data_IF_756420444592
#
_entry.id   IF_756420444592
#
_cell.length_a   1.000
_cell.length_b   1.000
_cell.length_c   1.000
_cell.angle_alpha   90.00
_cell.angle_beta   90.00
_cell.angle_gamma   90.00
#
_symmetry.space_group_name_H-M   'P 1'
#
loop_
_entity.id
_entity.type
_entity.pdbx_description
1 polymer ?
#
# COMPACT_ATOMS: atom_id res chain seq x y z
N UNK A 1 63.93 26.04 23.53
CA UNK A 1 63.99 27.20 23.05
C UNK A 1 63.53 26.73 21.88
N UNK A 2 62.43 27.23 21.50
CA UNK A 2 61.13 26.86 20.20
C UNK A 2 62.14 27.19 18.80
N UNK A 3 62.08 26.45 17.95
CA UNK A 3 62.03 27.05 16.28
C UNK A 3 61.72 26.38 14.90
N UNK A 4 60.49 26.24 14.69
CA UNK A 4 60.20 25.62 13.83
C UNK A 4 61.09 26.90 12.40
N UNK A 5 60.69 26.84 11.11
CA UNK A 5 60.54 25.90 10.60
C UNK A 5 61.55 25.50 9.12
N UNK A 6 60.62 25.01 8.43
CA UNK A 6 61.28 25.01 6.89
C UNK A 6 62.09 23.78 5.52
N UNK A 7 60.65 23.67 4.65
CA UNK A 7 61.13 23.44 3.52
C UNK A 7 61.26 22.10 2.72
N UNK A 8 59.91 21.92 1.61
CA UNK A 8 60.67 21.57 0.26
C UNK A 8 60.09 20.07 -0.21
N UNK A 9 59.43 20.05 -1.12
CA UNK A 9 59.01 18.60 -1.65
C UNK A 9 57.68 18.48 -2.63
N UNK A 10 57.73 19.23 -3.75
CA UNK A 10 56.49 19.37 -4.36
C UNK A 10 56.08 18.24 -4.90
N UNK A 11 54.98 17.73 -5.15
CA UNK A 11 54.77 16.84 -6.77
C UNK A 11 54.49 15.10 -6.18
N UNK A 12 52.68 15.10 -6.28
CA UNK A 12 52.48 14.06 -5.92
C UNK A 12 51.34 13.82 -6.30
N UNK A 13 51.31 12.93 -7.79
CA UNK A 13 50.19 12.24 -8.18
C UNK A 13 49.04 13.17 -8.80
N UNK A 14 48.35 12.92 -9.60
CA UNK A 14 46.65 13.42 -10.21
C UNK A 14 46.51 11.69 -10.12
N UNK A 15 45.21 12.32 -9.27
CA UNK A 15 44.64 10.92 -8.97
C UNK A 15 43.17 11.85 -9.85
N UNK A 16 42.79 10.72 -10.73
CA UNK A 16 41.72 10.73 -11.92
C UNK A 16 41.35 9.68 -11.44
N UNK A 17 39.87 9.66 -11.26
CA UNK A 17 38.95 8.30 -11.06
C UNK A 17 38.26 8.45 -9.51
N UNK A 18 36.78 8.73 -9.38
CA UNK A 18 35.58 8.62 -10.89
C UNK A 18 34.66 9.14 -10.02
N UNK A 19 34.30 10.24 -11.05
CA UNK A 19 32.50 10.51 -10.49
C UNK A 19 32.02 8.96 -10.94
N UNK A 20 31.21 8.79 -10.13
CA UNK A 20 30.57 7.54 -9.81
C UNK A 20 29.26 8.55 -10.17
N UNK A 21 28.70 8.51 -11.91
CA UNK A 21 27.47 8.80 -11.94
C UNK A 21 26.69 7.41 -11.48
N UNK A 22 26.50 8.31 -10.35
CA UNK A 22 24.77 7.82 -10.02
C UNK A 22 23.70 7.10 -11.34
N UNK A 23 23.42 6.05 -11.47
CA UNK A 23 22.70 6.10 -12.63
C UNK A 23 21.64 7.04 -12.77
N UNK A 24 21.12 8.21 -13.66
CA UNK A 24 19.87 8.41 -13.75
C UNK A 24 18.76 7.33 -13.44
N UNK A 25 18.50 7.29 -13.03
CA UNK A 25 16.64 6.66 -12.75
C UNK A 25 16.23 7.49 -13.82
N UNK A 26 15.79 6.78 -14.49
CA UNK A 26 14.81 7.25 -16.06
C UNK A 26 13.76 8.42 -15.27
N UNK A 27 13.28 9.58 -15.37
CA UNK A 27 12.55 9.85 -15.88
C UNK A 27 12.06 9.75 -17.26
N UNK A 28 11.11 9.04 -17.46
CA UNK A 28 10.04 8.74 -18.28
C UNK A 28 8.91 9.79 -18.30
N UNK A 29 9.10 10.52 -19.63
CA UNK A 29 7.66 11.21 -19.60
C UNK A 29 6.49 10.53 -19.38
N UNK A 30 5.61 9.70 -18.37
CA UNK A 30 4.28 9.56 -18.05
C UNK A 30 4.44 9.52 -16.48
N UNK A 31 3.91 10.41 -15.61
CA UNK A 31 4.10 10.86 -14.27
C UNK A 31 3.42 9.65 -14.14
N UNK A 32 4.04 8.77 -13.12
CA UNK A 32 3.80 8.06 -11.52
C UNK A 32 3.48 9.02 -10.73
N UNK A 33 2.89 9.64 -10.67
CA UNK A 33 2.16 10.32 -9.87
C UNK A 33 1.24 9.60 -9.11
N UNK A 34 0.99 9.03 -7.77
CA UNK A 34 0.37 8.48 -7.04
C UNK A 34 -0.35 7.10 -7.47
N UNK A 35 0.51 6.12 -7.42
CA UNK A 35 0.43 4.54 -7.82
C UNK A 35 -0.68 3.84 -7.30
N UNK A 36 -1.38 3.67 -8.87
CA UNK A 36 -2.39 2.89 -7.96
C UNK A 36 -1.65 1.72 -7.46
N UNK A 37 -2.14 0.24 -6.65
CA UNK A 37 -1.44 -0.46 -6.54
C UNK A 37 -1.98 -1.81 -6.97
N UNK A 38 -3.45 -1.64 -7.29
CA UNK A 38 -4.07 -2.70 -8.17
C UNK A 38 -3.93 -2.38 -9.52
N UNK A 39 -3.37 -1.39 -10.21
CA UNK A 39 -3.29 -1.40 -11.54
C UNK A 39 -4.50 -0.63 -12.10
N UNK A 40 -5.29 0.02 -11.53
CA UNK A 40 -6.58 0.18 -12.38
C UNK A 40 -6.48 1.42 -12.82
N UNK A 41 -6.80 1.97 -14.02
CA UNK A 41 -6.64 3.16 -14.38
C UNK A 41 -7.35 4.70 -13.66
N UNK A 42 -6.99 5.17 -12.67
CA UNK A 42 -6.94 6.41 -12.21
C UNK A 42 -8.23 7.13 -12.53
N UNK A 43 -8.35 7.30 -13.55
CA UNK A 43 -9.52 8.50 -14.31
C UNK A 43 -10.88 7.64 -14.14
N UNK A 44 -10.94 6.27 -13.49
CA UNK A 44 -12.27 5.62 -13.93
C UNK A 44 -12.75 5.50 -12.07
N UNK A 45 -11.54 6.02 -11.25
CA UNK A 45 -11.51 5.59 -9.81
C UNK A 45 -12.71 6.50 -9.26
N UNK A 46 -13.67 6.15 -8.53
CA UNK A 46 -14.14 7.30 -7.75
C UNK A 46 -14.26 6.85 -6.29
N UNK A 47 -14.48 7.81 -5.19
CA UNK A 47 -14.26 8.28 -3.90
C UNK A 47 -15.93 7.53 -3.17
N UNK A 48 -15.61 6.73 -2.03
CA UNK A 48 -16.96 6.23 -1.66
C UNK A 48 -16.77 6.16 0.03
N UNK A 49 -17.32 7.24 0.71
CA UNK A 49 -17.47 6.90 1.83
C UNK A 49 -17.43 5.76 2.68
N UNK A 50 -16.44 5.07 4.04
CA UNK A 50 -16.45 4.03 4.40
C UNK A 50 -17.74 3.30 4.65
N UNK A 51 -18.85 3.93 5.38
CA UNK A 51 -20.12 3.83 5.96
C UNK A 51 -21.10 3.54 4.60
N UNK A 52 -20.60 3.92 3.71
CA UNK A 52 -21.49 3.20 2.04
C UNK A 52 -20.90 2.42 1.60
N UNK A 53 -19.60 1.81 1.50
CA UNK A 53 -19.44 1.03 1.21
C UNK A 53 -20.26 -0.30 1.20
N UNK A 54 -19.90 -1.07 -0.05
CA UNK A 54 -20.62 -2.46 0.33
C UNK A 54 -20.10 -3.11 -0.80
N UNK A 55 -20.92 -4.72 -0.77
CA UNK A 55 -19.99 -6.05 -1.59
C UNK A 55 -20.45 -6.05 -3.01
N UNK A 56 -21.33 -4.68 -3.24
CA UNK A 56 -21.43 -4.25 -4.30
C UNK A 56 -20.64 -3.54 -5.38
N UNK A 57 -19.56 -3.06 -4.29
CA UNK A 57 -18.23 -2.18 -4.72
C UNK A 57 -17.40 -3.13 -5.12
N UNK A 58 -16.26 -2.48 -5.90
CA UNK A 58 -15.06 -2.78 -6.53
C UNK A 58 -13.92 -2.01 -6.14
N UNK A 59 -12.81 -2.50 -5.50
CA UNK A 59 -11.62 -1.47 -4.95
C UNK A 59 -10.84 -1.30 -6.11
N UNK A 60 -11.13 -0.18 -6.56
CA UNK A 60 -9.81 0.50 -7.61
C UNK A 60 -8.22 0.79 -7.06
N UNK A 61 -8.35 0.76 -5.77
CA UNK A 61 -6.77 1.09 -5.52
C UNK A 61 -7.02 0.53 -3.95
N UNK A 62 -6.26 -0.07 -3.32
CA UNK A 62 -6.01 -0.41 -2.06
C UNK A 62 -5.64 0.45 -0.91
N UNK A 63 -5.32 1.71 -1.33
CA UNK A 63 -5.07 3.15 -0.30
C UNK A 63 -6.44 3.76 -0.50
N UNK A 64 -6.95 4.03 1.35
CA UNK A 64 -8.17 4.86 0.92
C UNK A 64 -7.25 6.76 1.04
N UNK A 65 -8.70 7.51 1.19
CA UNK A 65 -8.13 8.93 0.62
C UNK A 65 -8.80 9.78 2.40
N UNK A 66 -9.04 10.18 2.87
CA UNK A 66 -9.14 10.95 3.52
C UNK A 66 -10.45 10.59 4.45
N UNK A 67 -10.58 9.01 4.75
CA UNK A 67 -12.04 8.49 4.99
C UNK A 67 -12.59 8.23 4.24
N UNK A 68 -12.23 7.77 3.20
CA UNK A 68 -12.96 7.05 1.63
C UNK A 68 -12.44 5.83 0.74
N UNK A 69 -12.72 5.11 0.19
CA UNK A 69 -12.02 4.17 -0.20
C UNK A 69 -12.69 4.24 -1.93
N UNK A 70 -11.16 4.22 -2.32
CA UNK A 70 -11.26 3.98 -3.59
C UNK A 70 -11.95 3.16 -4.56
N UNK A 71 -13.11 3.18 -5.48
CA UNK A 71 -13.55 1.96 -5.90
C UNK A 71 -13.74 1.99 -7.31
N UNK A 72 -14.28 1.19 -8.35
CA UNK A 72 -14.36 1.58 -9.45
C UNK A 72 -15.77 0.57 -9.69
N UNK A 73 -15.88 0.48 -11.41
CA UNK A 73 -17.09 -0.07 -11.54
C UNK A 73 -16.98 -1.74 -11.54
N UNK A 74 -17.53 -2.81 -10.89
CA UNK A 74 -16.61 -4.22 -11.03
C UNK A 74 -16.61 -4.94 -12.61
N UNK A 75 -15.96 -5.66 -12.85
CA UNK A 75 -15.62 -6.20 -13.87
C UNK A 75 -14.24 -5.24 -15.32
N UNK A 76 -14.27 -3.81 -14.34
CA UNK A 76 -13.08 -2.80 -14.93
C UNK A 76 -11.37 -3.93 -14.80
N UNK A 77 -10.65 -3.73 -15.92
CA UNK A 77 -9.27 -4.29 -15.64
C UNK A 77 -8.85 -3.59 -14.35
N UNK A 78 -8.12 -4.61 -13.68
CA UNK A 78 -7.91 -4.61 -12.32
C UNK A 78 -8.08 -4.45 -11.29
N UNK A 79 -10.10 -3.99 -11.06
CA UNK A 79 -11.06 -4.20 -10.65
C UNK A 79 -10.68 -5.08 -9.02
N UNK A 80 -11.26 -4.88 -7.99
CA UNK A 80 -10.92 -5.88 -7.06
C UNK A 80 -12.20 -6.12 -6.65
N UNK A 81 -13.05 -7.60 -6.30
CA UNK A 81 -14.20 -7.71 -6.12
C UNK A 81 -14.71 -7.73 -4.52
N UNK A 82 -14.75 -6.83 -3.70
CA UNK A 82 -15.16 -6.98 -2.14
C UNK A 82 -15.75 -8.23 -1.51
N UNK A 83 -14.77 -8.96 -1.19
CA UNK A 83 -15.27 -10.00 -0.19
C UNK A 83 -15.97 -9.71 0.51
N UNK A 84 -16.05 -8.94 1.40
CA UNK A 84 -16.79 -8.52 2.91
C UNK A 84 -16.45 -6.89 3.26
N UNK A 85 -17.27 -6.47 4.07
CA UNK A 85 -16.89 -5.43 5.01
C UNK A 85 -17.09 -5.58 6.60
N UNK A 86 -16.25 -5.20 6.79
CA UNK A 86 -16.19 -6.06 8.15
C UNK A 86 -15.36 -4.69 9.20
N UNK A 87 -14.81 -5.05 10.62
CA UNK A 87 -13.64 -4.51 11.47
C UNK A 87 -13.06 -5.03 12.16
N UNK A 88 -11.86 -4.58 12.49
CA UNK A 88 -10.58 -4.91 12.91
C UNK A 88 -11.09 -5.43 14.78
N UNK A 89 -10.73 -6.98 14.81
CA UNK A 89 -10.93 -7.52 15.65
C UNK A 89 -10.71 -7.01 17.25
N UNK A 90 -11.11 -7.91 18.32
CA UNK A 90 -11.03 -7.39 19.56
C UNK A 90 -9.32 -7.32 19.92
N UNK A 91 -8.76 -8.35 19.23
CA UNK A 91 -7.15 -8.41 19.66
C UNK A 91 -6.07 -7.44 19.03
N UNK A 92 -6.58 -6.91 18.25
CA UNK A 92 -6.03 -5.53 17.66
C UNK A 92 -5.58 -4.18 18.24
N UNK A 93 -4.54 -3.60 18.37
CA UNK A 93 -3.73 -2.35 19.10
C UNK A 93 -4.99 -1.49 18.97
N UNK A 94 -5.34 -0.91 20.37
CA UNK A 94 -6.17 0.00 21.55
C UNK A 94 -6.27 1.19 20.45
N UNK A 95 -7.14 1.84 20.64
CA UNK A 95 -7.78 3.24 19.82
C UNK A 95 -6.52 4.05 20.87
N UNK A 96 -6.20 5.27 20.00
CA UNK A 96 -5.30 6.52 19.84
C UNK A 96 -3.68 5.86 20.05
N UNK A 97 -3.12 4.74 19.54
CA UNK A 97 -2.02 4.15 19.32
C UNK A 97 -1.28 4.23 18.08
N UNK A 98 0.01 4.18 17.60
CA UNK A 98 0.01 4.66 16.46
C UNK A 98 1.17 3.23 15.75
N UNK A 99 0.47 2.21 15.68
CA UNK A 99 0.53 1.24 15.47
C UNK A 99 1.88 1.31 14.39
N UNK A 100 2.83 0.21 13.85
CA UNK A 100 3.08 0.52 12.72
C UNK A 100 2.42 -0.39 11.49
N UNK A 101 2.54 0.33 9.96
CA UNK A 101 1.65 -0.15 9.05
C UNK A 101 1.71 -1.59 8.85
N UNK A 102 2.71 -2.35 8.87
CA UNK A 102 3.11 -4.12 8.62
C UNK A 102 2.23 -4.42 9.81
N UNK A 103 2.38 -3.92 11.43
CA UNK A 103 1.34 -4.34 12.57
C UNK A 103 -0.31 -4.29 11.98
N UNK A 104 -1.04 -3.24 11.71
CA UNK A 104 -1.82 -3.21 11.05
C UNK A 104 -2.42 -4.38 9.89
N UNK A 105 -1.62 -4.08 9.03
CA UNK A 105 -1.70 -4.90 7.92
C UNK A 105 -2.00 -6.82 8.17
N UNK A 106 -1.30 -7.40 9.22
CA UNK A 106 -1.31 -8.22 9.55
C UNK A 106 -2.74 -8.86 10.51
N UNK A 107 -3.55 -7.89 11.18
CA UNK A 107 -4.51 -7.70 12.38
C UNK A 107 -5.37 -7.85 10.52
N UNK A 108 -5.58 -6.83 9.27
CA UNK A 108 -6.42 -6.65 8.75
C UNK A 108 -6.24 -8.10 7.91
N UNK A 109 -5.22 -8.62 7.49
CA UNK A 109 -5.34 -9.86 6.80
C UNK A 109 -6.18 -11.06 7.62
N UNK A 110 -5.76 -11.05 9.09
CA UNK A 110 -6.36 -12.50 9.56
C UNK A 110 -7.82 -11.85 9.95
N UNK A 111 -8.68 -10.73 10.25
CA UNK A 111 -9.69 -10.02 10.00
C UNK A 111 -10.59 -10.52 8.73
N UNK A 112 -9.98 -10.60 6.96
CA UNK A 112 -10.29 -11.15 5.94
C UNK A 112 -10.22 -12.03 5.92
N UNK A 113 -9.56 -13.22 6.27
CA UNK A 113 -9.37 -14.84 6.09
C UNK A 113 -10.36 -15.61 5.72
N UNK A 114 -11.57 -15.50 6.62
CA UNK A 114 -12.58 -16.18 7.23
C UNK A 114 -13.59 -15.62 5.80
N UNK A 115 -13.58 -14.49 5.75
CA UNK A 115 -14.72 -13.96 4.60
C UNK A 115 -13.99 -14.57 3.08
N UNK A 116 -12.58 -14.25 3.10
CA UNK A 116 -12.43 -14.42 1.95
C UNK A 116 -12.43 -16.27 1.46
N UNK A 117 -11.97 -16.75 2.51
CA UNK A 117 -12.52 -18.49 2.25
C UNK A 117 -14.12 -18.55 1.96
N UNK A 118 -15.16 -17.95 2.71
CA UNK A 118 -16.37 -18.45 2.39
C UNK A 118 -16.81 -17.56 0.54
N UNK A 119 -16.56 -16.52 0.15
CA UNK A 119 -16.11 -15.71 -0.61
C UNK A 119 -15.68 -16.82 -1.60
N UNK A 120 -15.06 -17.49 -1.73
CA UNK A 120 -14.18 -18.25 -2.83
C UNK A 120 -15.46 -20.10 -2.84
N UNK A 121 -15.70 -20.24 -1.88
CA UNK A 121 -16.80 -21.20 -1.72
C UNK A 121 -17.78 -20.56 -2.60
N UNK A 122 -18.61 -19.65 -2.36
CA UNK A 122 -19.63 -18.78 -3.24
C UNK A 122 -19.52 -18.91 -4.18
N UNK A 123 -18.00 -18.43 -4.80
CA UNK A 123 -17.69 -17.89 -6.67
C UNK A 123 -17.22 -19.70 -7.09
N UNK A 124 -16.74 -20.94 -6.38
CA UNK A 124 -16.65 -22.15 -6.48
C UNK A 124 -15.12 -21.64 -7.16
N UNK A 125 -14.25 -21.35 -6.50
CA UNK A 125 -12.84 -20.68 -6.58
C UNK A 125 -12.02 -21.66 -5.94
N UNK A 126 -12.48 -22.32 -5.27
CA UNK A 126 -11.93 -23.59 -4.19
C UNK A 126 -9.95 -23.86 -4.41
N UNK A 127 -9.47 -22.98 -3.76
CA UNK A 127 -8.19 -23.77 -4.04
C UNK A 127 -7.07 -23.29 -5.16
N UNK A 128 -7.24 -21.94 -5.76
CA UNK A 128 -7.20 -20.85 -6.29
C UNK A 128 -6.18 -19.92 -5.79
N UNK A 129 -5.08 -19.89 -6.42
CA UNK A 129 -4.13 -18.84 -5.56
C UNK A 129 -4.73 -16.85 -5.83
N UNK A 130 -4.87 -16.71 -4.83
CA UNK A 130 -5.72 -15.12 -5.23
C UNK A 130 -4.45 -14.11 -4.56
N UNK A 131 -5.03 -12.84 -5.24
CA UNK A 131 -4.92 -11.61 -4.84
C UNK A 131 -5.98 -11.23 -3.65
N UNK A 132 -5.25 -11.32 -2.56
CA UNK A 132 -5.85 -10.96 -1.42
C UNK A 132 -5.43 -9.65 -0.92
N UNK A 133 -6.71 -8.26 -0.70
CA UNK A 133 -6.35 -6.74 -0.55
C UNK A 133 -7.39 -6.64 0.38
N UNK A 134 -6.79 -6.01 1.64
CA UNK A 134 -7.62 -5.25 2.88
C UNK A 134 -7.21 -3.47 3.18
N UNK A 135 -8.38 -2.77 2.68
CA UNK A 135 -7.96 -1.46 3.18
C UNK A 135 -9.08 -1.26 4.19
N UNK A 136 -8.32 -0.16 4.97
CA UNK A 136 -9.07 0.42 6.31
C UNK A 136 -8.37 1.80 6.28
N UNK A 137 -9.52 2.42 6.91
CA UNK A 137 -9.16 3.99 7.01
C UNK A 137 -8.30 4.54 7.50
N UNK A 138 -7.31 5.93 7.22
CA UNK A 138 -5.87 6.46 7.71
C UNK A 138 -6.01 6.63 9.13
N UNK A 139 -7.35 7.02 9.54
CA UNK A 139 -7.51 7.25 10.76
C UNK A 139 -8.07 5.68 11.45
N UNK A 140 -6.70 5.45 12.45
CA UNK A 140 -6.97 4.22 13.01
C UNK A 140 -7.62 4.63 14.82
N UNK A 141 -8.80 3.90 15.03
CA UNK A 141 -9.57 3.84 15.92
C UNK A 141 -9.34 2.37 17.15
N UNK A 142 -8.78 1.41 16.17
CA UNK A 142 -8.60 0.35 17.27
C UNK A 142 -9.14 -0.83 16.71
N UNK A 143 -9.74 -1.46 17.70
CA UNK A 143 -10.54 -2.61 17.02
C UNK A 143 -11.88 -1.83 16.99
N UNK A 144 -13.18 -2.70 16.06
CA UNK A 144 -14.02 -1.87 15.57
C UNK A 144 -13.38 -0.82 14.51
N UNK A 145 -12.70 -0.39 14.19
CA UNK A 145 -11.92 0.11 12.58
C UNK A 145 -12.74 -0.37 11.64
N UNK A 146 -13.26 0.35 10.61
CA UNK A 146 -14.13 -0.37 9.61
C UNK A 146 -12.89 -0.81 8.43
N UNK A 147 -13.08 -2.08 8.13
CA UNK A 147 -12.03 -2.17 6.91
C UNK A 147 -12.98 -3.21 5.81
N UNK A 148 -12.33 -2.96 4.86
CA UNK A 148 -12.79 -3.48 3.45
C UNK A 148 -11.86 -4.40 2.59
N UNK A 149 -12.59 -5.93 2.98
CA UNK A 149 -11.84 -6.95 2.54
C UNK A 149 -12.26 -7.14 0.64
N UNK A 150 -11.23 -7.76 0.15
CA UNK A 150 -11.23 -7.81 -1.56
C UNK A 150 -10.16 -8.79 -1.50
N UNK A 151 -10.74 -9.39 -2.70
CA UNK A 151 -10.23 -10.77 -3.29
C UNK A 151 -10.31 -11.17 -5.24
N UNK A 152 -8.97 -11.32 -5.64
CA UNK A 152 -9.34 -11.48 -6.98
C UNK A 152 -8.65 -13.14 -7.34
N UNK A 153 -9.00 -13.90 -8.13
CA UNK A 153 -9.21 -15.16 -8.63
C UNK A 153 -8.16 -14.64 -9.79
#
# INVERSE_FOLDING_TARGET
>A
MLTAPDRWGRLTLVLALAAVALAACSDGPGAADGSNPLGVDEGTISLVPFDEITTTHCLGSSYPVDGMAQTVACGEPGAVEISAVTVFGPDAPPAGSTPPTAVVGGYAEAACDEHHSEWLVSKGLEGSSLLRVATYPDEWSGPGTPLVCGARA
#
